data_IF_126531087194
#
_entry.id   IF_126531087194
#
_cell.length_a   1.000
_cell.length_b   1.000
_cell.length_c   1.000
_cell.angle_alpha   90.00
_cell.angle_beta   90.00
_cell.angle_gamma   90.00
#
_symmetry.space_group_name_H-M   'P 1'
#
loop_
_entity.id
_entity.type
_entity.pdbx_description
1 polymer ?
#
# COMPACT_ATOMS: atom_id res chain seq x y z
N UNK A 1 -4.88 16.56 3.28
CA UNK A 1 -4.88 15.64 4.43
C UNK A 1 -4.33 14.91 4.41
N UNK A 2 -2.99 14.18 5.13
CA UNK A 2 -2.57 12.89 5.05
C UNK A 2 -3.33 11.70 5.10
N UNK A 3 -4.29 12.03 6.16
CA UNK A 3 -5.18 10.67 6.41
C UNK A 3 -6.09 10.26 5.15
N UNK A 4 -6.19 11.23 4.11
CA UNK A 4 -7.11 10.27 3.19
C UNK A 4 -6.31 9.62 1.88
N UNK A 5 -4.58 9.61 2.43
CA UNK A 5 -3.69 8.87 1.69
C UNK A 5 -3.76 7.59 1.97
N UNK A 6 -3.60 7.46 3.68
CA UNK A 6 -3.84 5.89 3.88
C UNK A 6 -5.09 5.25 3.77
N UNK A 7 -6.15 5.84 3.61
CA UNK A 7 -7.44 4.87 3.30
C UNK A 7 -6.92 4.91 1.73
N UNK A 8 -6.92 5.64 0.76
CA UNK A 8 -7.17 5.15 -0.12
C UNK A 8 -6.25 4.22 -0.97
N UNK A 9 -4.60 3.98 0.04
CA UNK A 9 -3.29 2.87 -0.19
C UNK A 9 -4.60 1.33 0.48
N UNK A 10 -5.04 1.62 1.60
CA UNK A 10 -5.87 0.68 2.29
C UNK A 10 -6.80 -0.16 1.61
N UNK A 11 -7.54 0.75 0.73
CA UNK A 11 -8.64 0.38 0.13
C UNK A 11 -7.87 -0.32 -1.61
N UNK A 12 -7.15 0.26 -2.16
CA UNK A 12 -6.10 -0.16 -3.53
C UNK A 12 -5.62 -1.85 -2.94
N UNK A 13 -4.63 -1.83 -1.61
CA UNK A 13 -4.47 -3.02 -1.46
C UNK A 13 -5.21 -4.55 -1.14
N UNK A 14 -6.35 -3.55 -0.92
CA UNK A 14 -7.40 -4.74 -0.87
C UNK A 14 -7.92 -5.58 -2.25
N UNK A 15 -7.19 -4.62 -3.76
CA UNK A 15 -7.82 -5.12 -4.70
C UNK A 15 -6.48 -5.36 -5.62
N UNK A 16 -5.46 -5.27 -5.15
CA UNK A 16 -4.38 -5.56 -6.16
C UNK A 16 -3.11 -6.59 -5.45
N UNK A 17 -3.03 -6.33 -3.96
CA UNK A 17 -2.55 -7.90 -2.86
C UNK A 17 -3.02 -9.09 -2.99
N UNK A 18 -2.97 -9.93 -2.69
CA UNK A 18 -3.03 -11.30 -3.05
C UNK A 18 -3.32 -11.25 -1.35
N UNK A 19 -2.55 -10.61 -0.45
CA UNK A 19 -3.10 -10.71 1.21
C UNK A 19 -2.79 -9.35 1.55
N UNK A 20 -3.69 -8.13 2.03
CA UNK A 20 -3.81 -6.83 1.91
C UNK A 20 -3.00 -6.60 3.38
N UNK A 21 -2.70 -7.62 4.10
CA UNK A 21 -2.59 -7.54 5.82
C UNK A 21 -0.80 -8.40 5.44
N UNK A 22 -0.38 -8.76 4.30
CA UNK A 22 1.06 -8.88 3.83
C UNK A 22 1.35 -8.40 2.50
N UNK A 23 1.08 -7.19 2.31
CA UNK A 23 1.81 -6.01 1.19
C UNK A 23 3.04 -6.76 0.93
N UNK A 24 2.67 -7.09 -0.61
CA UNK A 24 3.81 -6.84 -1.45
C UNK A 24 4.01 -5.85 -2.92
N UNK A 25 3.47 -5.16 -3.43
CA UNK A 25 2.73 -4.57 -4.38
C UNK A 25 3.11 -2.99 -4.05
N UNK A 26 2.28 -2.80 -2.78
CA UNK A 26 2.11 -1.42 -2.07
C UNK A 26 3.01 -1.37 -1.03
N UNK A 27 4.38 -1.21 -0.48
CA UNK A 27 5.21 -1.49 0.62
C UNK A 27 5.05 0.11 1.36
N UNK A 28 4.83 0.16 2.67
CA UNK A 28 4.60 1.21 3.89
C UNK A 28 6.33 1.57 3.78
N UNK A 29 7.18 2.50 3.88
CA UNK A 29 8.46 2.86 4.18
C UNK A 29 7.99 4.14 5.16
N UNK A 30 8.51 3.15 6.22
CA UNK A 30 8.08 4.53 7.56
C UNK A 30 8.51 5.91 7.61
N UNK A 31 8.26 6.61 8.31
CA UNK A 31 8.58 8.26 8.09
C UNK A 31 8.79 8.80 6.55
N UNK A 32 8.91 8.01 5.45
CA UNK A 32 8.41 8.77 4.08
C UNK A 32 6.98 8.75 3.47
N UNK A 33 6.21 7.51 3.64
CA UNK A 33 5.30 6.67 2.53
C UNK A 33 5.01 5.74 2.42
N UNK A 34 4.92 5.80 0.99
CA UNK A 34 4.71 4.13 0.48
C UNK A 34 5.46 3.89 -0.75
N UNK A 35 5.63 2.78 -1.10
CA UNK A 35 6.82 2.59 -2.62
C UNK A 35 5.82 1.48 -3.25
N UNK A 36 5.88 1.68 -4.34
CA UNK A 36 5.58 0.72 -5.35
C UNK A 36 6.54 -0.37 -5.88
N UNK A 37 5.87 -1.71 -5.43
CA UNK A 37 7.12 -2.57 -6.32
C UNK A 37 6.47 -3.66 -6.91
N UNK A 38 5.76 -3.73 -8.36
CA UNK A 38 4.99 -5.18 -8.81
C UNK A 38 6.23 -6.24 -8.35
N UNK A 39 5.49 -7.64 -9.40
CA UNK A 39 6.14 -8.72 -9.41
C UNK A 39 6.76 -8.70 -10.66
N UNK A 40 8.17 -9.69 -10.66
CA UNK A 40 8.68 -9.61 -12.10
C UNK A 40 7.53 -10.01 -13.17
#
# INVERSE_FOLDING_TARGET
EPENLRVVVSQLRKRVELDASEPHIILTELGVGYRFCPED
#
